data_IF_205840934072
#
_entry.id   IF_205840934072
#
_cell.length_a   1.000
_cell.length_b   1.000
_cell.length_c   1.000
_cell.angle_alpha   90.00
_cell.angle_beta   90.00
_cell.angle_gamma   90.00
#
_symmetry.space_group_name_H-M   'P 1'
#
loop_
_entity.id
_entity.type
_entity.pdbx_description
1 polymer ?
#
# COMPACT_ATOMS: atom_id res chain seq x y z
N UNK A 1 -12.60 47.31 -15.10
CA UNK A 1 -12.66 46.18 -14.77
C UNK A 1 -12.07 45.99 -13.44
N UNK A 2 -12.71 44.86 -12.86
CA UNK A 2 -12.40 44.67 -11.04
C UNK A 2 -11.75 43.27 -11.86
N UNK A 3 -10.45 43.22 -10.88
CA UNK A 3 -9.72 41.86 -10.62
C UNK A 3 -10.21 41.08 -9.92
N UNK A 4 -11.12 39.93 -10.36
CA UNK A 4 -11.94 39.42 -9.63
C UNK A 4 -10.59 38.41 -8.86
N UNK A 5 -10.51 37.93 -7.92
CA UNK A 5 -9.54 37.38 -7.29
C UNK A 5 -9.75 35.90 -7.44
N UNK A 6 -9.30 34.77 -7.31
CA UNK A 6 -10.01 33.45 -7.49
C UNK A 6 -10.53 33.10 -5.51
N UNK A 7 -10.52 33.54 -4.82
CA UNK A 7 -11.27 33.72 -3.27
C UNK A 7 -12.41 34.24 -3.65
N UNK A 8 -13.14 35.18 -4.58
CA UNK A 8 -14.17 35.98 -5.33
C UNK A 8 -15.44 34.39 -5.77
N UNK A 9 -14.61 33.77 -6.92
CA UNK A 9 -15.25 32.75 -7.67
C UNK A 9 -15.93 31.97 -6.35
N UNK A 10 -15.29 31.37 -5.76
CA UNK A 10 -15.83 29.73 -4.24
C UNK A 10 -16.73 30.60 -3.27
N UNK A 11 -16.48 32.17 -3.02
CA UNK A 11 -17.98 32.37 -2.45
C UNK A 11 -19.12 32.99 -3.36
N UNK A 12 -19.14 32.97 -4.51
CA UNK A 12 -20.09 33.70 -5.16
C UNK A 12 -20.94 31.72 -6.02
N UNK A 13 -20.19 30.43 -5.83
CA UNK A 13 -20.59 29.99 -6.65
C UNK A 13 -20.76 28.64 -5.64
N UNK A 14 -20.90 28.81 -4.16
CA UNK A 14 -20.94 27.58 -3.19
C UNK A 14 -19.86 26.28 -3.43
N UNK A 15 -18.85 26.33 -2.50
CA UNK A 15 -18.03 25.23 -2.17
C UNK A 15 -18.99 23.88 -1.96
N UNK A 16 -18.59 23.06 -3.01
CA UNK A 16 -18.85 21.74 -2.47
C UNK A 16 -18.63 21.30 -1.21
N UNK A 17 -19.70 20.63 -0.29
CA UNK A 17 -19.34 19.96 0.99
C UNK A 17 -18.24 18.83 0.92
N UNK A 18 -17.41 19.08 1.72
CA UNK A 18 -16.09 18.37 1.77
C UNK A 18 -16.55 16.74 1.71
N UNK A 19 -17.47 16.43 2.31
CA UNK A 19 -18.45 14.67 2.29
C UNK A 19 -18.45 14.71 0.24
N UNK A 20 -19.13 15.48 -0.31
CA UNK A 20 -19.46 15.07 -1.87
C UNK A 20 -17.89 15.10 -2.71
N UNK A 21 -17.16 15.80 -1.95
CA UNK A 21 -15.44 16.23 -2.69
C UNK A 21 -15.33 14.75 -2.42
N UNK A 22 -15.54 14.42 -1.10
CA UNK A 22 -14.83 12.88 -0.95
C UNK A 22 -15.67 12.20 -1.84
N UNK A 23 -16.86 11.61 -2.16
CA UNK A 23 -17.49 10.81 -2.50
C UNK A 23 -16.89 10.97 -4.07
N UNK A 24 -17.34 12.04 -4.29
CA UNK A 24 -16.80 12.31 -6.06
C UNK A 24 -14.58 11.54 -6.19
N UNK A 25 -14.16 11.94 -5.54
CA UNK A 25 -12.57 11.29 -5.22
C UNK A 25 -12.84 9.60 -4.63
N UNK A 26 -13.88 9.33 -4.32
CA UNK A 26 -13.66 7.56 -3.96
C UNK A 26 -13.77 7.20 -5.76
N UNK A 27 -14.34 7.73 -6.49
CA UNK A 27 -14.48 6.94 -7.80
C UNK A 27 -13.04 7.17 -8.75
N UNK A 28 -12.47 8.13 -8.23
CA UNK A 28 -10.96 8.89 -9.09
C UNK A 28 -9.91 7.07 -8.77
N UNK A 29 -9.52 6.58 -10.09
CA UNK A 29 -8.11 5.84 -9.94
C UNK A 29 -6.69 6.87 -9.14
N UNK A 30 -6.16 6.12 -8.72
CA UNK A 30 -5.06 6.81 -8.79
C UNK A 30 -4.10 8.14 -9.23
N UNK A 31 -4.18 7.54 -10.52
CA UNK A 31 -3.10 8.71 -11.79
C UNK A 31 -4.37 9.94 -11.82
N UNK A 32 -5.75 9.67 -12.16
CA UNK A 32 -6.87 11.21 -11.39
C UNK A 32 -6.64 11.60 -10.42
N UNK A 33 -6.84 10.94 -9.20
CA UNK A 33 -6.55 11.92 -7.95
C UNK A 33 -4.65 12.23 -7.62
N UNK A 34 -4.27 11.78 -8.27
CA UNK A 34 -2.38 12.32 -7.86
C UNK A 34 -2.41 13.60 -9.23
N UNK A 35 -3.24 13.97 -10.33
CA UNK A 35 -3.39 14.81 -11.13
C UNK A 35 -4.58 16.29 -10.61
N UNK A 36 -5.17 15.64 -9.56
CA UNK A 36 -6.36 16.24 -8.66
C UNK A 36 -5.19 16.88 -7.60
N UNK A 37 -4.44 16.44 -7.21
CA UNK A 37 -3.73 17.07 -6.33
C UNK A 37 -2.63 18.05 -6.78
N UNK A 38 -2.05 18.19 -8.43
CA UNK A 38 -1.27 18.79 -8.54
C UNK A 38 -2.00 20.33 -8.97
N UNK A 39 -3.55 19.91 -8.54
CA UNK A 39 -4.36 21.47 -9.24
C UNK A 39 -4.19 22.66 -8.61
N UNK A 40 -4.53 22.44 -6.86
CA UNK A 40 -4.05 22.89 -5.93
C UNK A 40 -3.70 22.85 -4.73
N UNK A 41 -3.21 23.41 -3.92
CA UNK A 41 -2.81 23.25 -2.22
C UNK A 41 -3.78 22.47 -1.39
N UNK A 42 -5.04 22.89 -1.56
CA UNK A 42 -6.38 22.41 -0.71
C UNK A 42 -6.46 20.89 -1.26
N UNK A 43 -6.24 20.39 -2.81
CA UNK A 43 -6.26 19.24 -3.16
C UNK A 43 -5.34 18.47 -2.55
N UNK A 44 -4.28 18.86 -2.84
CA UNK A 44 -2.89 18.40 -2.63
C UNK A 44 -2.52 17.93 -0.89
N UNK A 45 -2.90 18.83 -0.11
CA UNK A 45 -3.14 18.33 1.26
C UNK A 45 -4.61 17.64 1.78
N UNK A 46 -5.80 17.39 0.78
CA UNK A 46 -6.63 16.64 0.83
C UNK A 46 -6.29 14.93 0.65
N UNK A 47 -5.52 14.68 -0.95
CA UNK A 47 -5.08 13.94 -1.49
C UNK A 47 -3.99 13.06 -0.93
N UNK A 48 -2.60 13.98 -0.30
CA UNK A 48 -1.68 13.24 -0.23
C UNK A 48 -0.91 13.40 1.17
N UNK A 49 -2.02 14.32 2.35
CA UNK A 49 -1.34 14.16 3.62
C UNK A 49 -1.67 12.53 4.49
N UNK A 50 -0.07 12.10 5.05
CA UNK A 50 -0.23 11.05 5.75
C UNK A 50 -0.22 11.12 7.06
N UNK A 51 -1.18 10.11 7.78
CA UNK A 51 -0.82 9.92 9.13
C UNK A 51 0.85 10.47 9.85
N UNK A 52 1.89 9.97 8.58
CA UNK A 52 3.15 10.65 9.64
C UNK A 52 3.79 12.00 9.45
N UNK A 53 2.74 13.46 8.92
CA UNK A 53 2.97 14.39 8.48
C UNK A 53 2.42 14.86 9.47
N UNK A 54 1.58 14.24 10.01
CA UNK A 54 0.57 14.90 11.61
C UNK A 54 1.64 15.67 12.43
N UNK A 55 2.34 15.15 12.68
CA UNK A 55 3.45 15.54 13.83
C UNK A 55 4.38 17.13 12.99
N UNK A 56 4.33 17.53 12.23
CA UNK A 56 5.13 18.84 11.24
C UNK A 56 3.91 20.12 11.18
N UNK A 57 2.02 19.30 11.12
CA UNK A 57 1.24 20.49 11.03
C UNK A 57 0.46 20.60 12.33
N UNK A 58 0.75 19.92 13.14
CA UNK A 58 0.03 19.89 14.54
C UNK A 58 0.28 21.25 15.15
N UNK A 59 1.24 21.89 15.01
CA UNK A 59 1.93 23.19 15.88
C UNK A 59 0.51 24.33 15.75
N UNK A 60 -0.28 24.46 14.70
CA UNK A 60 -0.85 25.45 14.16
C UNK A 60 -2.27 24.99 13.98
N UNK A 61 -3.10 23.89 13.55
CA UNK A 61 -3.97 23.30 12.82
C UNK A 61 -4.61 21.91 13.09
N UNK A 62 -4.16 21.70 14.27
CA UNK A 62 -4.01 20.54 14.97
C UNK A 62 -5.61 19.20 14.61
N UNK A 63 -6.85 19.74 14.93
CA UNK A 63 -7.92 18.86 14.44
C UNK A 63 -8.56 19.10 12.79
N UNK A 64 -7.98 19.76 12.38
CA UNK A 64 -8.51 20.28 10.43
C UNK A 64 -7.55 19.24 10.11
N UNK A 65 -6.46 19.28 10.34
CA UNK A 65 -5.55 17.91 9.88
C UNK A 65 -5.54 16.62 10.23
N UNK A 66 -6.30 16.33 11.43
CA UNK A 66 -6.64 14.99 11.61
C UNK A 66 -7.92 14.52 10.60
N UNK A 67 -8.95 15.27 10.90
CA UNK A 67 -9.74 15.12 9.32
C UNK A 67 -9.66 14.58 8.12
N UNK A 68 -8.62 15.30 7.70
CA UNK A 68 -8.39 15.39 6.32
C UNK A 68 -7.11 14.34 5.94
N UNK A 69 -6.44 13.76 7.37
CA UNK A 69 -5.58 12.88 6.79
C UNK A 69 -6.60 11.38 7.09
N UNK A 70 -7.26 11.50 7.87
CA UNK A 70 -8.46 10.41 8.00
C UNK A 70 -9.74 9.73 6.52
N UNK A 71 -9.76 10.94 5.64
CA UNK A 71 -10.19 11.31 4.31
C UNK A 71 -9.45 11.04 3.70
N UNK A 72 -7.96 11.50 3.53
CA UNK A 72 -6.99 10.48 2.42
C UNK A 72 -6.89 9.34 2.79
N UNK A 73 -6.43 8.89 4.24
CA UNK A 73 -6.46 7.45 3.91
C UNK A 73 -8.00 6.78 3.57
N UNK A 74 -8.86 6.77 3.85
CA UNK A 74 -10.20 6.38 3.19
C UNK A 74 -10.16 6.45 1.38
N UNK A 75 -10.23 7.55 0.98
CA UNK A 75 -9.24 7.48 -0.34
C UNK A 75 -8.51 6.58 -1.01
N UNK A 76 -7.50 6.25 -0.44
CA UNK A 76 -6.67 5.21 -0.70
C UNK A 76 -6.88 3.61 -0.35
N UNK A 77 -7.17 4.37 0.59
CA UNK A 77 -7.92 2.45 0.81
C UNK A 77 -9.03 2.00 0.32
N UNK A 78 -10.08 2.99 -0.77
CA UNK A 78 -10.69 2.42 -1.91
C UNK A 78 -9.93 2.57 -2.89
N UNK A 79 -8.70 3.35 -3.60
CA UNK A 79 -8.12 3.11 -4.53
C UNK A 79 -6.73 1.80 -4.55
N UNK A 80 -6.24 1.50 -3.24
CA UNK A 80 -5.59 0.50 -2.78
C UNK A 80 -6.79 -1.06 -3.37
N UNK A 81 -8.32 -0.98 -2.70
CA UNK A 81 -8.81 -2.23 -2.91
C UNK A 81 -9.14 -2.28 -4.59
N UNK A 82 -9.56 -1.65 -5.12
CA UNK A 82 -9.74 -1.38 -6.46
C UNK A 82 -8.07 -2.11 -7.25
N UNK A 83 -7.54 -1.50 -6.72
CA UNK A 83 -6.17 -1.50 -7.55
C UNK A 83 -5.83 -3.69 -7.49
N UNK A 84 -5.81 -3.65 -6.03
CA UNK A 84 -5.32 -4.76 -5.81
C UNK A 84 -6.54 -5.35 -3.86
N UNK A 85 -7.41 -6.74 -4.95
CA UNK A 85 -8.42 -6.60 -3.95
C UNK A 85 -8.45 -7.54 -3.01
N UNK A 86 -7.35 -8.04 -2.82
CA UNK A 86 -6.77 -8.91 -1.96
C UNK A 86 -6.53 -8.76 -0.77
N UNK A 87 -5.79 -6.69 -0.91
CA UNK A 87 -5.89 -6.33 0.42
C UNK A 87 -7.09 -5.94 1.43
N UNK A 88 -8.42 -6.38 0.89
CA UNK A 88 -9.68 -6.05 1.53
C UNK A 88 -9.63 -6.66 3.04
N UNK A 89 -8.83 -8.01 2.56
CA UNK A 89 -8.83 -8.94 4.08
C UNK A 89 -7.57 -8.20 4.99
N UNK A 90 -6.87 -7.35 4.44
CA UNK A 90 -6.03 -6.45 5.64
C UNK A 90 -6.25 -6.06 6.55
N UNK A 91 -5.61 -6.23 7.99
CA UNK A 91 -6.29 -5.19 9.10
C UNK A 91 -4.94 -4.74 9.93
N UNK A 92 -5.14 -3.35 10.38
CA UNK A 92 -4.01 -2.65 10.95
C UNK A 92 -3.09 -2.15 9.94
N UNK A 93 -3.50 -1.82 8.45
CA UNK A 93 -2.60 -0.67 7.43
C UNK A 93 -3.58 1.09 7.95
N UNK A 94 -2.41 1.53 8.34
CA UNK A 94 -2.36 3.21 9.01
C UNK A 94 -2.58 4.20 8.15
N UNK A 95 -2.00 3.90 6.60
CA UNK A 95 -1.29 4.93 5.53
C UNK A 95 -1.74 4.06 4.68
N UNK A 96 -3.05 3.89 3.78
CA UNK A 96 -3.09 3.30 2.62
C UNK A 96 -2.23 4.01 1.67
N UNK A 97 -2.03 5.56 1.33
CA UNK A 97 -1.49 6.02 0.67
C UNK A 97 0.26 5.45 0.61
N UNK A 98 0.23 5.36 1.59
CA UNK A 98 2.05 4.84 1.91
C UNK A 98 2.60 3.55 1.11
N UNK A 99 1.10 2.94 1.68
CA UNK A 99 0.97 1.46 1.15
C UNK A 99 1.11 1.30 -0.29
N UNK A 100 -0.02 2.17 -0.94
CA UNK A 100 0.15 2.35 -2.80
C UNK A 100 1.28 2.77 -3.02
N UNK A 101 2.20 3.59 -2.42
CA UNK A 101 3.46 4.08 -3.62
C UNK A 101 4.54 3.53 -3.11
N UNK A 102 4.63 2.47 -1.77
CA UNK A 102 5.33 1.22 -2.14
C UNK A 102 5.64 0.34 -2.96
N UNK A 103 3.71 -0.30 -3.11
CA UNK A 103 3.98 -0.72 -4.19
C UNK A 103 4.09 -0.63 -5.54
N UNK A 104 3.29 0.92 -5.91
CA UNK A 104 3.87 1.32 -7.07
C UNK A 104 5.44 1.31 -7.74
N UNK A 105 6.19 1.66 -6.35
CA UNK A 105 7.64 1.75 -6.55
C UNK A 105 8.10 0.20 -7.00
N UNK A 106 7.87 -0.78 -5.94
CA UNK A 106 8.25 -1.92 -6.42
C UNK A 106 7.83 -2.90 -7.69
N UNK A 107 6.32 -2.39 -8.37
CA UNK A 107 6.06 -3.34 -8.71
C UNK A 107 6.61 -2.96 -10.38
N UNK A 108 7.23 -3.49 -11.05
CA UNK A 108 7.61 -3.07 -12.73
C UNK A 108 6.83 -2.26 -13.58
N UNK A 109 6.91 -1.52 -14.01
CA UNK A 109 6.06 -0.51 -14.97
C UNK A 109 4.90 -1.06 -15.97
N UNK A 110 5.60 -2.22 -16.33
CA UNK A 110 4.95 -2.87 -17.24
C UNK A 110 3.86 -3.72 -17.27
N UNK A 111 3.02 -3.61 -15.54
CA UNK A 111 1.96 -4.54 -15.47
C UNK A 111 0.61 -4.30 -15.72
N UNK A 112 0.79 -2.54 -16.38
CA UNK A 112 -0.95 -1.95 -16.71
C UNK A 112 -0.88 -2.72 -18.01
N UNK A 113 -0.19 -3.92 -18.80
CA UNK A 113 -1.25 -3.78 -19.66
C UNK A 113 -1.23 -5.16 -19.81
N UNK A 114 -2.34 -6.36 -19.61
CA UNK A 114 -2.75 -7.55 -20.33
C UNK A 114 -1.65 -8.80 -19.97
N UNK A 115 -1.82 -9.34 -18.92
CA UNK A 115 -1.55 -10.78 -18.89
C UNK A 115 -0.51 -10.97 -19.81
N UNK A 116 0.81 -11.24 -19.97
CA UNK A 116 1.93 -11.41 -21.07
C UNK A 116 1.89 -12.69 -20.13
N UNK A 117 1.99 -13.85 -21.19
CA UNK A 117 2.81 -14.81 -21.11
C UNK A 117 4.31 -15.35 -20.26
N UNK A 118 3.75 -15.48 -19.15
CA UNK A 118 5.23 -15.59 -18.16
C UNK A 118 6.09 -16.52 -18.52
N UNK A 119 7.31 -15.53 -19.50
CA UNK A 119 8.37 -16.29 -19.05
C UNK A 119 8.97 -16.63 -17.90
N UNK A 120 9.41 -17.92 -17.76
CA UNK A 120 9.61 -18.87 -16.37
C UNK A 120 11.52 -18.52 -16.65
N UNK A 121 11.87 -17.36 -16.34
CA UNK A 121 12.98 -17.30 -15.96
C UNK A 121 13.26 -17.13 -14.25
N UNK A 122 13.45 -18.82 -13.89
CA UNK A 122 14.02 -18.72 -12.23
C UNK A 122 14.62 -17.67 -12.04
N UNK A 123 14.47 -16.36 -11.85
CA UNK A 123 15.35 -15.70 -11.00
C UNK A 123 15.09 -15.62 -9.47
N UNK A 124 16.65 -16.96 -9.16
CA UNK A 124 16.68 -17.11 -7.52
C UNK A 124 16.80 -15.79 -7.28
N UNK A 125 16.51 -15.58 -5.76
CA UNK A 125 16.12 -14.51 -4.63
C UNK A 125 17.25 -13.87 -4.66
N UNK A 126 18.45 -13.38 -5.51
CA UNK A 126 19.49 -12.68 -4.93
C UNK A 126 19.54 -11.57 -4.13
N UNK A 127 18.88 -10.80 -4.31
CA UNK A 127 18.05 -9.56 -3.02
C UNK A 127 17.42 -10.04 -2.23
N UNK A 128 17.62 -9.73 -0.87
CA UNK A 128 16.73 -10.20 -0.03
C UNK A 128 15.64 -8.65 -0.05
N UNK A 129 14.59 -8.94 -0.11
CA UNK A 129 13.31 -7.96 -0.31
C UNK A 129 13.46 -7.25 1.62
N UNK A 130 13.12 -6.20 1.45
CA UNK A 130 13.09 -5.91 2.98
C UNK A 130 11.74 -6.02 3.26
N UNK A 131 11.60 -6.87 3.78
CA UNK A 131 10.74 -7.38 4.99
C UNK A 131 9.76 -6.24 5.85
N UNK A 132 8.15 -6.16 5.85
CA UNK A 132 7.58 -5.20 6.61
C UNK A 132 8.05 -5.94 8.20
N UNK A 133 8.26 -7.28 8.56
CA UNK A 133 7.82 -7.83 9.86
C UNK A 133 8.89 -9.45 9.46
N UNK A 134 10.11 -9.35 9.88
CA UNK A 134 11.14 -10.45 10.05
C UNK A 134 10.45 -11.30 11.18
N UNK A 135 9.26 -12.69 10.90
CA UNK A 135 9.79 -13.34 12.23
C UNK A 135 11.03 -13.87 12.95
N UNK A 136 10.94 -14.30 14.15
CA UNK A 136 12.05 -14.51 14.79
C UNK A 136 12.57 -16.08 14.89
N UNK A 137 11.19 -16.96 14.26
CA UNK A 137 11.39 -18.75 14.09
C UNK A 137 12.13 -18.99 12.73
N UNK A 138 12.69 -19.75 13.28
CA UNK A 138 13.37 -20.22 12.18
C UNK A 138 12.69 -21.86 11.52
N UNK A 139 12.71 -21.82 10.18
CA UNK A 139 11.96 -22.25 9.75
C UNK A 139 11.96 -24.11 9.70
N UNK A 140 12.75 -24.96 10.81
CA UNK A 140 12.76 -26.10 11.10
C UNK A 140 11.53 -26.22 12.34
N UNK A 141 12.03 -25.20 13.32
CA UNK A 141 11.10 -25.00 14.18
C UNK A 141 9.59 -25.09 13.88
N UNK A 142 8.91 -24.91 12.68
CA UNK A 142 7.97 -24.76 12.61
C UNK A 142 7.14 -26.12 12.34
N UNK A 143 5.55 -26.11 12.43
CA UNK A 143 5.16 -27.38 12.33
C UNK A 143 4.78 -27.34 11.11
N UNK A 144 4.51 -28.91 11.14
CA UNK A 144 4.71 -29.51 9.63
C UNK A 144 2.90 -30.05 9.56
N UNK A 145 2.39 -29.52 8.46
CA UNK A 145 0.86 -29.97 8.22
C UNK A 145 0.74 -30.35 6.96
N UNK A 146 1.40 -31.54 6.76
CA UNK A 146 1.49 -32.48 5.75
C UNK A 146 1.90 -31.84 4.20
N UNK A 147 2.29 -30.48 4.12
CA UNK A 147 2.63 -30.46 2.48
C UNK A 147 4.43 -30.38 2.85
N UNK A 148 4.87 -30.48 1.82
CA UNK A 148 6.58 -30.24 1.79
C UNK A 148 7.01 -28.53 1.73
N UNK A 149 6.05 -27.81 1.17
CA UNK A 149 7.07 -25.96 0.81
C UNK A 149 5.93 -24.88 1.91
N UNK A 150 5.13 -25.81 2.58
CA UNK A 150 4.25 -25.04 4.05
C UNK A 150 4.43 -25.75 5.00
N UNK A 151 4.42 -24.60 6.13
CA UNK A 151 4.72 -25.09 7.71
C UNK A 151 3.65 -24.06 8.12
N UNK A 152 3.53 -24.10 9.87
CA UNK A 152 2.89 -23.54 10.46
C UNK A 152 3.39 -22.79 11.42
N UNK A 153 3.12 -21.79 11.59
CA UNK A 153 4.21 -20.84 12.70
C UNK A 153 2.86 -20.51 14.22
N UNK A 154 3.84 -21.17 15.41
CA UNK A 154 2.55 -20.81 16.17
C UNK A 154 2.67 -19.25 16.90
N UNK A 155 4.04 -18.69 16.78
CA UNK A 155 4.23 -17.37 17.13
C UNK A 155 3.26 -16.49 16.44
N UNK A 156 3.00 -16.44 14.94
CA UNK A 156 2.39 -15.91 13.84
C UNK A 156 1.04 -15.80 13.77
N UNK A 157 0.87 -17.24 14.15
CA UNK A 157 -0.78 -18.17 14.04
C UNK A 157 -1.05 -18.03 12.32
N UNK A 158 -0.06 -18.39 11.67
CA UNK A 158 -0.30 -18.04 10.37
C UNK A 158 0.78 -19.19 9.31
N UNK A 159 -0.02 -19.40 8.20
CA UNK A 159 1.14 -20.15 7.39
C UNK A 159 1.95 -19.89 6.72
N UNK A 160 2.92 -20.53 6.74
CA UNK A 160 4.67 -20.30 6.14
C UNK A 160 5.05 -20.71 4.51
N UNK A 161 4.57 -20.17 3.58
CA UNK A 161 5.23 -20.62 2.75
C UNK A 161 6.54 -20.96 2.36
N UNK A 162 7.42 -21.75 1.75
CA UNK A 162 8.96 -22.16 1.38
C UNK A 162 8.95 -21.68 -0.04
N UNK A 163 9.48 -20.67 -0.40
CA UNK A 163 9.21 -20.05 -1.27
C UNK A 163 11.12 -19.94 -2.10
N UNK A 164 11.61 -19.80 -3.39
CA UNK A 164 12.75 -20.26 -4.16
C UNK A 164 13.01 -19.27 -5.18
N UNK A 165 11.54 -18.31 -5.79
CA UNK A 165 12.17 -17.32 -6.84
C UNK A 165 11.24 -16.16 -6.32
N UNK A 166 11.20 -15.22 -6.72
CA UNK A 166 10.98 -13.79 -6.65
C UNK A 166 9.22 -13.99 -7.07
N UNK A 167 9.07 -14.65 -8.10
CA UNK A 167 7.41 -15.08 -8.42
C UNK A 167 6.68 -15.25 -7.24
N UNK A 168 7.72 -16.26 -6.88
CA UNK A 168 6.83 -17.03 -5.79
C UNK A 168 6.45 -16.21 -4.26
N UNK A 169 7.93 -15.89 -4.22
CA UNK A 169 7.95 -14.90 -3.02
C UNK A 169 6.59 -13.37 -3.20
N UNK A 170 6.73 -12.94 -4.46
CA UNK A 170 5.82 -11.80 -4.88
C UNK A 170 4.23 -12.35 -4.75
N UNK A 171 3.69 -13.37 -5.39
CA UNK A 171 2.66 -13.92 -4.85
C UNK A 171 2.21 -14.29 -3.67
N UNK A 172 3.06 -14.87 -2.89
CA UNK A 172 2.33 -14.77 -1.29
C UNK A 172 2.45 -13.61 -1.02
N UNK A 173 3.44 -12.89 -1.05
CA UNK A 173 2.99 -11.57 -0.16
C UNK A 173 1.90 -10.67 -0.94
N UNK A 174 1.64 -10.83 -2.01
CA UNK A 174 0.51 -10.21 -2.41
C UNK A 174 -0.78 -11.14 -1.80
N UNK A 175 -0.77 -11.97 -1.56
CA UNK A 175 -1.82 -12.57 -0.92
C UNK A 175 -1.64 -12.17 1.17
N UNK A 176 -0.72 -11.31 1.36
CA UNK A 176 -0.95 -10.90 2.94
C UNK A 176 -0.06 -12.86 3.58
N UNK A 177 0.38 -13.72 2.58
CA UNK A 177 0.97 -14.58 3.54
C UNK A 177 2.37 -14.40 4.27
N UNK A 178 2.45 -15.61 5.07
CA UNK A 178 4.00 -15.64 5.47
C UNK A 178 4.86 -16.52 4.70
N UNK A 179 6.21 -15.71 4.19
CA UNK A 179 7.16 -16.39 3.23
C UNK A 179 8.33 -17.17 4.35
N UNK A 180 9.29 -18.13 3.22
CA UNK A 180 9.99 -18.25 4.25
C UNK A 180 11.48 -18.02 3.01
N UNK A 181 12.51 -18.00 2.74
CA UNK A 181 12.98 -18.17 1.34
C UNK A 181 14.55 -18.42 1.87
N UNK A 182 15.65 -18.90 1.23
CA UNK A 182 16.65 -19.00 1.54
C UNK A 182 17.82 -17.56 0.78
N UNK A 183 17.97 -17.30 1.83
CA UNK A 183 19.14 -16.03 1.74
C UNK A 183 20.66 -16.92 0.69
N UNK A 184 20.97 -16.30 0.16
CA UNK A 184 22.73 -15.91 -0.30
C UNK A 184 23.47 -16.98 0.49
N UNK A 185 23.47 -16.03 1.70
CA UNK A 185 24.47 -16.66 2.65
C UNK A 185 23.97 -18.30 3.71
N UNK A 186 22.64 -18.95 2.79
CA UNK A 186 22.41 -20.15 3.21
C UNK A 186 21.13 -19.78 4.29
N UNK A 187 21.32 -19.07 4.79
CA UNK A 187 20.22 -18.64 6.08
C UNK A 187 19.07 -18.90 5.93
N UNK A 188 17.89 -19.19 6.50
CA UNK A 188 16.88 -19.19 5.64
C UNK A 188 16.43 -17.67 6.36
N UNK A 189 15.16 -16.67 5.51
CA UNK A 189 14.51 -15.92 6.37
C UNK A 189 13.45 -16.18 5.94
N UNK A 190 12.58 -16.02 7.70
CA UNK A 190 11.24 -15.93 7.51
C UNK A 190 10.33 -14.24 7.56
N UNK A 191 9.43 -14.35 7.21
CA UNK A 191 8.90 -13.19 7.24
C UNK A 191 7.21 -13.11 7.10
N UNK A 192 6.27 -11.97 6.60
CA UNK A 192 5.42 -11.03 6.17
C UNK A 192 6.03 -10.16 5.15
N UNK A 193 6.34 -10.76 3.88
CA UNK A 193 6.50 -9.58 2.64
C UNK A 193 5.52 -9.01 2.60
N UNK A 194 5.23 -7.83 3.00
CA UNK A 194 4.38 -6.54 2.27
C UNK A 194 5.53 -6.00 1.22
N UNK A 195 5.26 -6.07 0.43
CA UNK A 195 5.74 -5.05 -0.88
C UNK A 195 4.69 -3.71 -0.82
#
# INVERSE_FOLDING_TARGET
MGNYTAHDFIEQNGALSDDIVLHVLTYCNANTLMMCASLCANWSVLITVTTREKKLFFKNYGYVVNKRAEQSNMIWKDVVFSTWPHFSRMNGVKDWLRLYRRRVRVLPPHQNKEFLPYTRTRTEITVCPKMEFECPMVWEDLEDIGYQSKKYCKSCKKDVHSVFTVEQLNHYASMGECVAFQAKNGTRKMGCVLF
#
